data_IF_555801179580
#
_entry.id   IF_555801179580
#
_cell.length_a   1.000
_cell.length_b   1.000
_cell.length_c   1.000
_cell.angle_alpha   90.00
_cell.angle_beta   90.00
_cell.angle_gamma   90.00
#
_symmetry.space_group_name_H-M   'P 1'
#
loop_
_entity.id
_entity.type
_entity.pdbx_description
1 polymer ?
#
# COMPACT_ATOMS: atom_id res chain seq x y z
N UNK A 1 11.79 14.91 6.44
CA UNK A 1 10.63 14.17 5.88
C UNK A 1 9.58 14.30 7.10
N UNK A 2 8.32 15.16 7.19
CA UNK A 2 7.73 14.90 8.21
C UNK A 2 6.51 13.37 8.38
N UNK A 3 6.76 13.22 9.80
CA UNK A 3 5.78 11.89 9.51
C UNK A 3 4.40 11.60 8.99
N UNK A 4 3.39 12.87 8.72
CA UNK A 4 2.82 13.21 8.20
C UNK A 4 3.13 12.90 6.68
N UNK A 5 3.63 13.86 5.87
CA UNK A 5 4.31 13.42 4.70
C UNK A 5 4.50 11.99 4.62
N UNK A 6 5.78 11.45 5.07
CA UNK A 6 5.66 9.77 4.46
C UNK A 6 4.66 9.05 4.61
N UNK A 7 3.87 9.13 6.13
CA UNK A 7 2.92 8.21 6.02
C UNK A 7 1.87 8.39 4.74
N UNK A 8 1.58 10.26 4.54
CA UNK A 8 0.74 10.20 2.94
C UNK A 8 1.42 9.57 1.91
N UNK A 9 2.53 9.47 1.43
CA UNK A 9 3.64 8.92 0.20
C UNK A 9 3.46 7.57 0.16
N UNK A 10 3.70 6.93 1.62
CA UNK A 10 3.20 5.34 2.04
C UNK A 10 2.15 4.84 1.24
N UNK A 11 0.89 5.66 1.63
CA UNK A 11 -0.63 5.46 1.51
C UNK A 11 -0.87 5.67 0.23
N UNK A 12 -0.47 6.77 -0.71
CA UNK A 12 -0.46 7.27 -1.97
C UNK A 12 0.51 5.74 -3.02
N UNK A 13 1.94 5.26 -2.39
CA UNK A 13 2.10 4.31 -3.43
C UNK A 13 2.16 3.19 -3.45
N UNK A 14 1.48 2.72 -1.52
CA UNK A 14 1.15 1.37 -1.91
C UNK A 14 -0.67 1.65 -2.46
N UNK A 15 -1.22 2.35 -2.45
CA UNK A 15 -2.70 2.49 -2.98
C UNK A 15 -2.32 2.41 -5.00
N UNK A 16 -1.29 2.97 -5.87
CA UNK A 16 -1.57 2.54 -6.78
C UNK A 16 -0.94 1.33 -7.27
N UNK A 17 0.27 1.04 -6.12
CA UNK A 17 1.31 -0.50 -6.91
C UNK A 17 -0.37 -1.18 -6.04
N UNK A 18 -1.04 -1.51 -5.45
CA UNK A 18 -2.47 -2.13 -5.67
C UNK A 18 -3.07 -2.55 -6.81
N UNK A 19 -3.56 -1.10 -7.16
CA UNK A 19 -4.07 -1.01 -8.69
C UNK A 19 -3.44 -1.67 -9.29
N UNK A 20 -2.33 -1.45 -10.18
CA UNK A 20 -1.63 -1.84 -10.76
C UNK A 20 -1.27 -3.40 -10.72
N UNK A 21 -1.10 -3.63 -9.50
CA UNK A 21 -0.63 -5.16 -9.62
C UNK A 21 -2.36 -6.02 -9.49
N UNK A 22 -3.39 -5.15 -9.12
CA UNK A 22 -4.29 -6.25 -8.88
C UNK A 22 -5.04 -6.32 -11.06
N UNK A 23 -4.66 -4.97 -11.77
CA UNK A 23 -4.97 -5.52 -12.83
C UNK A 23 -4.20 -6.00 -14.00
N UNK A 24 -3.28 -5.48 -13.86
CA UNK A 24 -1.53 -5.36 -14.58
C UNK A 24 -0.50 -6.44 -14.15
N UNK A 25 -0.50 -6.29 -12.96
CA UNK A 25 0.63 -7.42 -12.44
C UNK A 25 1.74 -6.76 -12.85
N UNK A 26 3.29 -7.27 -12.71
CA UNK A 26 4.38 -6.41 -12.26
C UNK A 26 5.34 -6.89 -12.73
N UNK A 27 5.30 -6.23 -14.26
CA UNK A 27 6.44 -7.36 -15.35
C UNK A 27 7.40 -6.40 -15.68
N UNK A 28 8.70 -7.14 -15.82
CA UNK A 28 9.64 -6.60 -16.02
C UNK A 28 10.12 -6.72 -17.75
N UNK A 29 10.92 -6.38 -18.66
CA UNK A 29 11.22 -6.41 -19.80
C UNK A 29 12.27 -8.00 -20.02
N UNK A 30 12.39 -8.33 -18.92
CA UNK A 30 13.58 -9.60 -18.99
C UNK A 30 13.68 -10.94 -17.82
N UNK A 31 12.13 -10.65 -16.98
CA UNK A 31 12.29 -11.23 -15.79
C UNK A 31 11.20 -12.41 -16.44
N UNK A 32 11.79 -14.10 -16.43
CA UNK A 32 11.34 -15.34 -16.54
C UNK A 32 10.18 -15.48 -15.49
N UNK A 33 10.16 -13.92 -14.02
CA UNK A 33 9.16 -14.71 -13.11
C UNK A 33 8.62 -13.50 -12.93
N UNK A 34 7.59 -13.16 -13.66
CA UNK A 34 6.88 -11.74 -13.54
C UNK A 34 5.59 -12.01 -12.37
N UNK A 35 5.48 -11.53 -11.70
CA UNK A 35 3.77 -11.38 -10.65
C UNK A 35 2.82 -11.15 -11.28
N UNK A 36 1.85 -12.18 -11.65
CA UNK A 36 1.02 -11.83 -12.58
C UNK A 36 0.16 -10.83 -12.23
N UNK A 37 -1.38 -10.86 -12.64
CA UNK A 37 -1.70 -9.80 -11.98
C UNK A 37 -2.91 -10.60 -11.48
N UNK A 38 -2.83 -9.80 -10.44
CA UNK A 38 -3.89 -11.02 -9.35
C UNK A 38 -5.46 -11.53 -9.53
N UNK A 39 -5.97 -10.30 -10.74
CA UNK A 39 -6.69 -11.15 -11.29
C UNK A 39 -6.82 -12.41 -11.80
N UNK A 40 -5.37 -12.61 -12.53
CA UNK A 40 -5.14 -13.71 -13.41
C UNK A 40 -4.31 -15.17 -11.92
N UNK A 41 -4.49 -14.93 -11.22
CA UNK A 41 -3.63 -15.46 -9.93
C UNK A 41 -5.47 -16.74 -9.82
N UNK A 42 -5.11 -17.86 -9.52
CA UNK A 42 -6.59 -18.74 -8.86
C UNK A 42 -6.58 -18.28 -7.83
N UNK A 43 -7.99 -18.20 -8.02
CA UNK A 43 -8.73 -17.37 -6.92
C UNK A 43 -8.58 -18.52 -5.69
N UNK A 44 -8.71 -19.32 -5.05
CA UNK A 44 -7.91 -19.85 -3.93
C UNK A 44 -6.80 -19.38 -3.19
N UNK A 45 -5.93 -18.46 -4.35
CA UNK A 45 -4.50 -17.69 -3.70
C UNK A 45 -4.28 -16.35 -3.99
N UNK A 46 -5.89 -15.69 -4.50
CA UNK A 46 -5.64 -14.48 -4.64
C UNK A 46 -6.07 -13.48 -3.11
N UNK A 47 -6.77 -14.17 -2.50
CA UNK A 47 -6.96 -13.42 -1.17
C UNK A 47 -5.78 -13.01 -0.28
N UNK A 48 -4.49 -14.22 -0.42
CA UNK A 48 -3.22 -13.71 0.13
C UNK A 48 -3.03 -12.38 -0.08
N UNK A 49 -2.27 -11.88 -1.42
CA UNK A 49 -1.94 -10.90 -1.49
C UNK A 49 -2.61 -9.46 -1.46
N UNK A 50 -4.54 -9.53 -1.67
CA UNK A 50 -5.13 -8.75 -1.11
C UNK A 50 -4.98 -8.68 0.15
N UNK A 51 -5.49 -9.40 0.89
CA UNK A 51 -5.17 -8.98 2.42
C UNK A 51 -3.63 -8.76 3.04
N UNK A 52 -2.62 -8.98 2.62
CA UNK A 52 -1.12 -8.21 2.84
C UNK A 52 -1.37 -6.75 2.40
N UNK A 53 -1.84 -6.06 1.20
CA UNK A 53 -2.37 -4.80 0.52
C UNK A 53 -3.18 -4.36 1.42
N UNK A 54 -4.07 -4.84 2.16
CA UNK A 54 -5.31 -4.26 3.40
C UNK A 54 -4.22 -3.77 4.24
N UNK A 55 -3.80 -4.69 4.62
CA UNK A 55 -2.91 -4.74 5.97
C UNK A 55 -2.11 -3.66 5.70
N UNK A 56 -1.00 -3.14 5.06
CA UNK A 56 0.14 -2.35 4.78
C UNK A 56 -1.34 -1.10 4.63
N UNK A 57 -1.99 -0.65 3.59
CA UNK A 57 -3.04 0.47 3.52
C UNK A 57 -3.56 0.82 5.07
N UNK A 58 -3.85 -0.32 5.99
CA UNK A 58 -4.66 0.28 6.91
C UNK A 58 -3.72 0.56 7.69
N UNK A 59 -2.46 -0.02 8.06
CA UNK A 59 -0.90 0.67 8.82
C UNK A 59 -0.81 1.79 8.18
N UNK A 60 -0.59 1.81 6.83
CA UNK A 60 -0.24 3.33 6.55
C UNK A 60 -1.19 4.69 7.25
N UNK A 61 -2.99 4.65 6.89
CA UNK A 61 -3.65 4.94 7.50
C UNK A 61 -3.95 5.25 9.10
N UNK A 62 -3.42 4.63 9.76
CA UNK A 62 -3.52 4.51 11.30
C UNK A 62 -1.97 5.14 12.01
N UNK A 63 -0.82 5.32 10.99
CA UNK A 63 0.62 5.71 10.86
C UNK A 63 0.18 7.36 10.82
N UNK A 64 -0.52 7.70 9.58
CA UNK A 64 -1.27 8.90 9.18
C UNK A 64 -1.90 9.71 10.34
N UNK A 65 -2.78 9.14 10.41
CA UNK A 65 -3.98 9.84 11.87
C UNK A 65 -3.34 9.60 12.85
N UNK A 66 -2.41 9.08 13.45
CA UNK A 66 -1.79 9.30 14.71
C UNK A 66 -0.33 10.53 14.36
N UNK A 67 0.19 10.37 13.54
CA UNK A 67 1.03 11.79 12.81
C UNK A 67 0.32 12.94 13.03
N UNK A 68 -1.27 12.96 12.66
CA UNK A 68 -2.04 14.10 12.80
C UNK A 68 -2.01 14.60 13.80
N UNK A 69 -2.37 13.60 15.09
CA UNK A 69 -2.85 13.59 16.53
C UNK A 69 -1.53 14.25 17.24
N UNK A 70 -0.03 13.67 16.98
CA UNK A 70 0.91 14.24 17.66
C UNK A 70 1.32 15.59 17.38
N UNK A 71 0.76 15.94 16.10
CA UNK A 71 1.01 17.01 15.46
C UNK A 71 -0.07 18.16 16.20
N UNK A 72 -1.70 17.75 16.13
CA UNK A 72 -2.18 18.76 16.56
C UNK A 72 -1.96 18.85 18.27
N UNK A 73 -1.57 17.90 18.81
CA UNK A 73 -0.98 18.31 20.31
C UNK A 73 0.35 18.64 20.54
N UNK A 74 0.82 19.04 19.98
CA UNK A 74 2.15 19.82 19.36
C UNK A 74 1.82 21.24 19.57
N UNK A 75 0.67 21.57 18.90
CA UNK A 75 0.38 22.92 18.37
C UNK A 75 -0.42 23.55 19.38
N UNK A 76 -1.07 22.42 20.35
CA UNK A 76 -1.92 23.20 21.28
C UNK A 76 -0.77 23.24 22.35
N UNK A 77 0.35 22.46 22.53
CA UNK A 77 1.34 23.30 23.59
C UNK A 77 2.23 24.52 23.76
#
# INVERSE_FOLDING_TARGET
>A
MTLTRFAGLFIYLNSIGLVVHLFFGVSGKNSKGILPSLLSLDYRYIWFPIATYMLFFFLGLVLLLLAKHLEKKKLKK
#
